data_IF_616496810498
#
_entry.id   IF_616496810498
#
_cell.length_a   1.000
_cell.length_b   1.000
_cell.length_c   1.000
_cell.angle_alpha   90.00
_cell.angle_beta   90.00
_cell.angle_gamma   90.00
#
_symmetry.space_group_name_H-M   'P 1'
#
loop_
_entity.id
_entity.type
_entity.pdbx_description
1 polymer ?
#
# COMPACT_ATOMS: atom_id res chain seq x y z
N UNK A 1 22.87 11.03 -7.49
CA UNK A 1 23.11 9.96 -7.02
C UNK A 1 22.03 9.64 -5.56
N UNK A 2 20.85 8.88 -5.86
CA UNK A 2 19.68 8.96 -4.89
C UNK A 2 20.01 7.89 -4.31
N UNK A 3 19.96 8.59 -2.47
CA UNK A 3 20.39 7.90 -0.99
C UNK A 3 19.65 6.47 -1.28
N UNK A 4 19.98 5.47 -0.71
CA UNK A 4 19.19 4.25 -0.97
C UNK A 4 17.76 4.08 0.45
N UNK A 5 18.51 5.28 1.13
CA UNK A 5 16.55 5.16 2.44
C UNK A 5 15.74 6.48 1.46
N UNK A 6 15.95 7.34 0.71
CA UNK A 6 15.30 7.83 -0.25
C UNK A 6 14.55 6.84 -1.30
N UNK A 7 15.52 6.13 -1.78
CA UNK A 7 14.41 5.13 -2.76
C UNK A 7 13.79 4.47 -2.07
N UNK A 8 14.33 4.17 -1.20
CA UNK A 8 13.21 2.49 0.01
C UNK A 8 12.19 3.66 0.23
N UNK A 9 11.87 4.52 0.70
CA UNK A 9 11.00 5.96 0.92
C UNK A 9 9.77 6.02 0.03
N UNK A 10 10.68 6.26 -1.27
CA UNK A 10 9.78 6.27 -1.97
C UNK A 10 9.01 5.19 -2.90
N UNK A 11 9.15 4.44 -2.96
CA UNK A 11 9.19 3.16 -3.07
C UNK A 11 7.71 2.31 -2.41
N UNK A 12 8.09 2.75 -1.24
CA UNK A 12 7.47 2.28 0.27
C UNK A 12 6.08 3.28 0.43
N UNK A 13 6.05 4.57 -0.44
CA UNK A 13 4.91 5.98 -0.80
C UNK A 13 4.37 5.31 -1.76
N UNK A 14 4.91 4.99 -2.84
CA UNK A 14 4.34 4.37 -3.92
C UNK A 14 3.09 2.96 -3.82
N UNK A 15 3.95 2.18 -3.09
CA UNK A 15 3.03 0.90 -2.75
C UNK A 15 1.69 1.64 -1.98
N UNK A 16 1.90 1.97 -0.87
CA UNK A 16 0.61 2.86 -0.32
C UNK A 16 -0.05 3.30 -1.05
N UNK A 17 0.53 4.40 -1.72
CA UNK A 17 -0.83 4.62 -2.48
C UNK A 17 -1.10 4.06 -3.55
N UNK A 18 -0.75 2.96 -4.38
CA UNK A 18 -1.48 2.69 -5.38
C UNK A 18 -2.67 1.44 -4.49
N UNK A 19 -2.29 0.84 -3.29
CA UNK A 19 -2.84 0.22 -2.84
C UNK A 19 -4.31 1.09 -2.23
N UNK A 20 -3.82 1.96 -1.50
CA UNK A 20 -5.30 3.20 -1.18
C UNK A 20 -5.80 3.47 -2.36
N UNK A 21 -5.40 4.00 -3.44
CA UNK A 21 -6.44 4.39 -4.34
C UNK A 21 -6.95 3.10 -5.21
N UNK A 22 -6.29 2.32 -5.13
CA UNK A 22 -7.19 0.67 -5.88
C UNK A 22 -7.69 0.22 -4.71
N UNK A 23 -8.29 0.67 -4.05
CA UNK A 23 -9.24 -0.02 -2.81
C UNK A 23 -10.50 0.87 -2.89
N UNK A 24 -9.66 2.05 -3.03
CA UNK A 24 -11.29 3.28 -3.26
C UNK A 24 -12.35 2.74 -4.18
N UNK A 25 -11.37 1.82 -5.78
CA UNK A 25 -12.31 1.75 -6.86
C UNK A 25 -12.76 0.50 -6.43
N UNK A 26 -12.04 -0.68 -5.68
CA UNK A 26 -13.28 -1.57 -4.99
C UNK A 26 -14.26 -1.60 -4.58
N UNK A 27 -13.76 -0.52 -3.37
CA UNK A 27 -15.13 0.12 -2.86
C UNK A 27 -16.39 0.31 -3.24
N UNK A 28 -16.34 0.73 -4.41
CA UNK A 28 -17.46 1.72 -5.02
C UNK A 28 -18.22 0.03 -5.79
N UNK A 29 -17.69 -0.78 -5.83
CA UNK A 29 -18.49 -1.98 -6.29
C UNK A 29 -19.67 -2.49 -4.69
N UNK A 30 -21.04 -2.57 -5.53
CA UNK A 30 -22.28 -2.78 -4.81
C UNK A 30 -22.31 -4.18 -4.16
N UNK A 31 -21.25 -5.03 -4.17
CA UNK A 31 -20.93 -6.18 -3.14
C UNK A 31 -19.45 -6.10 -2.05
N UNK A 32 -19.14 -4.86 -1.73
CA UNK A 32 -17.70 -4.68 -1.10
C UNK A 32 -17.99 -3.82 0.35
N UNK A 33 -18.24 -5.38 1.48
CA UNK A 33 -18.75 -4.56 3.12
C UNK A 33 -17.04 -3.48 3.48
N UNK A 34 -17.64 -3.19 4.34
CA UNK A 34 -16.21 -2.48 4.95
C UNK A 34 -15.62 -2.83 5.68
N UNK A 35 -15.62 -4.34 5.80
CA UNK A 35 -14.78 -5.66 6.42
C UNK A 35 -13.70 -5.25 5.99
N UNK A 36 -13.94 -5.31 4.21
CA UNK A 36 -12.65 -5.77 3.14
C UNK A 36 -12.12 -4.28 2.98
N UNK A 37 -13.08 -3.51 2.56
CA UNK A 37 -11.60 -2.10 2.96
C UNK A 37 -10.88 -2.00 3.71
N UNK A 38 -11.23 -2.63 4.93
CA UNK A 38 -10.07 -2.82 6.26
C UNK A 38 -9.05 -3.50 5.84
N UNK A 39 -9.33 -4.51 5.29
CA UNK A 39 -8.50 -5.79 5.31
C UNK A 39 -7.21 -4.98 4.01
N UNK A 40 -8.06 -4.37 2.89
CA UNK A 40 -7.44 -3.85 1.87
C UNK A 40 -6.01 -2.83 2.32
N UNK A 41 -6.69 -2.14 3.58
CA UNK A 41 -6.03 -1.12 3.96
C UNK A 41 -4.57 -1.57 4.94
N UNK A 42 -4.91 -2.71 5.50
CA UNK A 42 -4.14 -3.28 6.19
C UNK A 42 -3.05 -4.43 5.54
N UNK A 43 -3.32 -4.86 4.37
CA UNK A 43 -2.51 -5.44 3.18
C UNK A 43 -1.92 -3.88 3.15
N UNK A 44 -2.21 -3.14 2.49
CA UNK A 44 -1.22 -1.99 1.82
C UNK A 44 -0.40 -1.45 2.93
N UNK A 45 -0.18 -1.45 4.28
CA UNK A 45 0.51 -1.39 5.11
C UNK A 45 1.57 -2.08 5.23
N UNK A 46 0.94 -3.33 5.70
CA UNK A 46 2.07 -4.58 5.33
C UNK A 46 2.58 -4.72 3.83
N UNK A 47 2.24 -4.34 2.95
CA UNK A 47 2.79 -4.51 1.85
C UNK A 47 3.80 -3.33 2.17
N UNK A 48 3.97 -2.36 1.91
CA UNK A 48 4.81 -1.16 2.43
C UNK A 48 5.85 -1.50 3.65
N UNK A 49 6.02 -1.80 4.30
CA UNK A 49 6.32 -2.35 5.61
C UNK A 49 7.13 -3.38 5.38
N UNK A 50 6.89 -4.50 4.19
CA UNK A 50 7.55 -5.65 3.85
C UNK A 50 8.57 -4.97 3.23
N UNK A 51 8.45 -4.21 2.28
CA UNK A 51 9.10 -3.35 1.23
C UNK A 51 10.20 -3.03 1.92
N UNK A 52 9.81 -2.04 2.88
CA UNK A 52 10.80 -1.31 3.72
C UNK A 52 11.71 -2.18 4.81
N UNK A 53 11.07 -3.11 5.29
CA UNK A 53 12.17 -4.13 6.27
C UNK A 53 12.99 -4.85 4.97
N UNK A 54 12.28 -5.74 3.89
CA UNK A 54 12.91 -6.57 3.29
C UNK A 54 13.72 -6.45 2.11
N UNK A 55 13.58 -4.91 1.83
CA UNK A 55 15.08 -4.31 0.46
C UNK A 55 16.58 -3.78 1.01
N UNK A 56 16.53 -4.71 1.75
CA UNK A 56 18.17 -4.75 2.37
C UNK A 56 19.19 -4.51 1.09
#
# INVERSE_FOLDING_TARGET
MMNQTLKRAVISAVIFVAVYLGAGLVTRMPAYDGLVKTLEFMSGIIAAGCYWIGSK
#
